data_IF_628007125224
#
_entry.id   IF_628007125224
#
_cell.length_a   1.000
_cell.length_b   1.000
_cell.length_c   1.000
_cell.angle_alpha   90.00
_cell.angle_beta   90.00
_cell.angle_gamma   90.00
#
_symmetry.space_group_name_H-M   'P 1'
#
loop_
_entity.id
_entity.type
_entity.pdbx_description
1 polymer ?
#
# COMPACT_ATOMS: atom_id res chain seq x y z
N UNK A 1 25.68 -22.75 17.99
CA UNK A 1 24.66 -23.41 17.27
C UNK A 1 23.74 -24.46 16.86
N UNK A 2 24.12 -25.57 17.20
CA UNK A 2 23.80 -26.84 17.16
C UNK A 2 22.85 -27.15 18.51
N UNK A 3 23.33 -26.77 19.49
CA UNK A 3 22.12 -26.86 20.74
C UNK A 3 21.02 -26.05 20.53
N UNK A 4 21.33 -24.58 20.37
CA UNK A 4 20.54 -23.70 19.72
C UNK A 4 19.34 -24.18 18.66
N UNK A 5 19.65 -24.50 17.44
CA UNK A 5 19.06 -25.09 16.70
C UNK A 5 18.09 -26.44 16.86
N UNK A 6 18.10 -27.23 18.04
CA UNK A 6 17.59 -28.29 18.60
C UNK A 6 16.61 -28.26 19.65
N UNK A 7 16.60 -26.82 20.07
CA UNK A 7 16.02 -26.67 20.91
C UNK A 7 15.13 -25.22 20.36
N UNK A 8 15.24 -25.26 19.39
CA UNK A 8 14.54 -24.46 18.63
C UNK A 8 13.21 -25.59 18.18
N UNK A 9 13.56 -26.27 16.88
CA UNK A 9 13.19 -27.19 16.68
C UNK A 9 12.49 -28.08 17.82
N UNK A 10 12.83 -28.12 18.81
CA UNK A 10 12.09 -29.24 19.80
C UNK A 10 11.00 -28.46 20.27
N UNK A 11 10.90 -26.92 20.85
CA UNK A 11 9.83 -26.67 21.05
C UNK A 11 8.91 -26.07 19.83
N UNK A 12 9.47 -26.01 18.61
CA UNK A 12 8.39 -26.11 17.63
C UNK A 12 7.27 -27.03 17.44
N UNK A 13 7.85 -28.06 17.54
CA UNK A 13 7.11 -29.15 17.65
C UNK A 13 6.16 -29.62 18.70
N UNK A 14 6.80 -29.24 19.46
CA UNK A 14 5.25 -29.63 21.16
C UNK A 14 4.71 -28.23 21.34
N UNK A 15 4.52 -27.28 20.78
CA UNK A 15 3.92 -26.42 20.56
C UNK A 15 3.20 -25.44 19.89
N UNK A 16 3.42 -25.47 18.59
CA UNK A 16 2.86 -25.54 17.12
C UNK A 16 1.45 -25.98 16.98
N UNK A 17 0.61 -25.57 16.73
CA UNK A 17 -0.70 -25.76 15.94
C UNK A 17 -0.22 -26.53 14.78
N UNK A 18 -0.27 -27.45 14.58
CA UNK A 18 -0.64 -28.73 13.27
C UNK A 18 -1.02 -28.06 12.02
N UNK A 19 -0.91 -26.64 11.45
CA UNK A 19 -1.58 -26.13 10.43
C UNK A 19 -1.28 -26.62 8.91
N UNK A 20 -0.18 -27.62 8.49
CA UNK A 20 -0.12 -29.16 8.20
C UNK A 20 -1.42 -29.81 8.01
N UNK A 21 -2.23 -30.30 9.13
CA UNK A 21 -2.85 -31.27 9.45
C UNK A 21 -4.25 -30.88 8.79
N UNK A 22 -4.92 -31.62 8.01
CA UNK A 22 -6.52 -31.25 7.34
C UNK A 22 -7.28 -31.17 8.45
N UNK A 23 -7.01 -31.65 9.78
CA UNK A 23 -7.84 -31.65 11.18
C UNK A 23 -7.99 -30.13 11.52
N UNK A 24 -7.37 -29.19 11.56
CA UNK A 24 -7.33 -27.72 11.97
C UNK A 24 -8.10 -27.30 10.79
N UNK A 25 -9.36 -26.80 11.51
CA UNK A 25 -10.33 -26.35 10.70
C UNK A 25 -10.56 -25.31 11.41
N UNK A 26 -9.91 -24.41 11.55
CA UNK A 26 -10.01 -22.84 12.52
C UNK A 26 -10.40 -21.40 11.68
N UNK A 27 -8.62 -20.87 12.75
CA UNK A 27 -8.15 -19.78 11.89
C UNK A 27 -7.82 -19.94 10.25
N UNK A 28 -7.56 -18.38 9.37
CA UNK A 28 -6.93 -18.27 8.36
C UNK A 28 -5.47 -19.00 7.80
N UNK A 29 -4.91 -20.36 8.67
CA UNK A 29 -3.76 -20.57 8.63
C UNK A 29 -4.42 -22.13 7.33
N UNK A 30 -3.03 -22.20 7.11
CA UNK A 30 -3.11 -24.21 5.94
C UNK A 30 -1.41 -24.18 5.67
N UNK A 31 -1.06 -25.25 5.47
CA UNK A 31 0.17 -25.66 4.83
C UNK A 31 0.71 -24.86 3.99
N UNK A 32 1.95 -24.01 3.61
CA UNK A 32 2.09 -22.80 2.80
C UNK A 32 2.81 -23.67 1.43
N UNK A 33 2.90 -23.03 -0.12
CA UNK A 33 3.40 -23.84 -0.94
C UNK A 33 4.40 -23.85 -0.90
N UNK A 34 4.99 -25.11 -1.30
CA UNK A 34 6.41 -25.45 -1.21
C UNK A 34 7.21 -24.38 -2.09
N UNK A 35 6.90 -24.25 -2.79
CA UNK A 35 7.74 -23.14 -3.62
C UNK A 35 7.60 -21.60 -3.23
N UNK A 36 6.76 -21.44 -2.44
CA UNK A 36 6.85 -20.08 -1.62
C UNK A 36 8.23 -19.99 -0.78
N UNK A 37 8.21 -21.15 0.09
CA UNK A 37 9.17 -21.94 1.06
C UNK A 37 10.57 -22.00 0.70
N UNK A 38 10.48 -22.50 -0.45
CA UNK A 38 11.69 -22.74 -1.40
C UNK A 38 12.44 -21.16 -2.18
N UNK A 39 11.74 -20.69 -2.12
CA UNK A 39 11.63 -19.24 -2.98
C UNK A 39 12.38 -18.27 -1.87
N UNK A 40 11.74 -18.52 -0.93
CA UNK A 40 12.06 -17.12 0.59
C UNK A 40 13.66 -17.80 1.25
N UNK A 41 13.30 -19.55 1.34
CA UNK A 41 14.98 -19.52 1.32
C UNK A 41 15.79 -19.69 0.68
N UNK A 42 15.49 -19.24 -0.48
CA UNK A 42 16.85 -18.94 -1.29
C UNK A 42 16.91 -17.49 -1.47
N UNK A 43 16.22 -16.96 -1.43
CA UNK A 43 16.53 -15.29 -1.52
C UNK A 43 17.25 -15.01 -0.55
N UNK A 44 16.52 -15.55 0.97
CA UNK A 44 16.88 -15.41 2.26
C UNK A 44 19.09 -15.11 1.98
N UNK A 45 19.34 -15.98 1.56
CA UNK A 45 20.85 -16.33 1.15
C UNK A 45 21.44 -14.64 1.01
N UNK A 46 20.44 -14.42 -0.50
CA UNK A 46 21.14 -12.99 -1.48
C UNK A 46 20.40 -12.03 -0.73
N UNK A 47 20.00 -11.94 0.44
CA UNK A 47 19.19 -10.65 1.56
C UNK A 47 18.98 -9.83 0.79
N UNK A 48 18.35 -9.06 -0.86
CA UNK A 48 18.03 -8.35 -1.25
C UNK A 48 17.02 -7.08 -0.02
N UNK A 49 17.84 -6.46 -0.87
CA UNK A 49 16.77 -4.71 -0.05
C UNK A 49 15.73 -4.04 -0.81
N UNK A 50 14.57 -4.61 -1.24
CA UNK A 50 13.70 -4.20 -2.72
C UNK A 50 13.20 -2.37 -2.17
N UNK A 51 14.11 -1.99 -0.98
CA UNK A 51 13.58 -0.41 -0.76
C UNK A 51 14.26 0.07 -2.00
N UNK A 52 15.74 -0.12 -2.05
CA UNK A 52 16.79 0.43 -3.18
C UNK A 52 16.75 -0.88 -4.43
N UNK A 53 16.70 -0.31 -5.67
CA UNK A 53 17.02 -0.92 -6.53
C UNK A 53 18.43 -2.09 -6.88
N UNK A 54 19.79 -0.95 -6.47
CA UNK A 54 20.50 -1.44 -6.37
C UNK A 54 21.03 -2.74 -6.00
N UNK A 55 20.21 -2.92 -4.47
CA UNK A 55 20.71 -3.89 -3.73
C UNK A 55 19.32 -4.88 -4.24
N UNK A 56 18.71 -5.03 -5.16
CA UNK A 56 17.57 -6.10 -5.43
C UNK A 56 17.32 -6.30 -7.09
N UNK A 57 18.21 -5.94 -7.58
CA UNK A 57 18.30 -5.85 -9.26
C UNK A 57 17.07 -7.16 -9.60
N UNK A 58 17.60 -8.23 -9.18
CA UNK A 58 16.41 -9.51 -9.03
C UNK A 58 15.16 -8.92 -8.54
N UNK A 59 14.91 -8.84 -7.41
CA UNK A 59 14.02 -9.05 -6.77
C UNK A 59 13.05 -8.19 -6.92
N UNK A 60 13.25 -6.88 -7.74
CA UNK A 60 12.28 -5.41 -7.46
C UNK A 60 11.54 -5.60 -8.63
N UNK A 61 11.95 -6.17 -9.61
CA UNK A 61 11.33 -6.66 -11.04
C UNK A 61 10.19 -7.54 -10.86
N UNK A 62 10.44 -8.85 -10.15
CA UNK A 62 9.81 -9.50 -9.56
C UNK A 62 9.05 -9.25 -8.69
N UNK A 63 8.49 -8.18 -7.97
CA UNK A 63 8.02 -7.37 -6.80
C UNK A 63 6.41 -6.54 -7.81
N UNK A 64 8.02 -6.07 -9.13
CA UNK A 64 6.64 -5.31 -9.83
C UNK A 64 5.77 -6.33 -11.00
N UNK A 65 5.93 -7.03 -11.28
CA UNK A 65 5.91 -8.63 -11.66
C UNK A 65 4.21 -8.95 -11.18
N UNK A 66 4.83 -9.11 -9.23
CA UNK A 66 3.92 -9.26 -8.57
C UNK A 66 2.57 -8.70 -8.36
N UNK A 67 3.23 -7.20 -8.25
CA UNK A 67 2.09 -6.15 -8.28
C UNK A 67 1.00 -6.04 -9.72
N UNK A 68 1.45 -6.59 -10.97
CA UNK A 68 0.93 -6.29 -11.97
C UNK A 68 -0.08 -7.76 -12.06
N UNK A 69 0.28 -8.91 -11.36
CA UNK A 69 -0.23 -10.06 -11.36
C UNK A 69 -1.52 -9.88 -10.62
N UNK A 70 -1.56 -9.29 -9.26
CA UNK A 70 -2.56 -8.62 -8.98
C UNK A 70 -3.20 -7.33 -8.98
N UNK A 71 -2.74 -6.49 -10.10
CA UNK A 71 -4.05 -6.35 -10.98
C UNK A 71 -4.84 -6.80 -11.68
N UNK A 72 -4.21 -7.81 -12.35
CA UNK A 72 -5.07 -8.50 -13.57
C UNK A 72 -6.07 -9.44 -12.53
N UNK A 73 -5.63 -10.11 -11.42
CA UNK A 73 -6.07 -10.69 -10.58
C UNK A 73 -7.51 -10.19 -10.22
N UNK A 74 -7.58 -8.55 -9.84
CA UNK A 74 -8.57 -8.02 -9.79
C UNK A 74 -9.56 -7.63 -10.51
N UNK A 75 -9.03 -7.78 -11.92
CA UNK A 75 -9.74 -7.13 -12.98
C UNK A 75 -9.36 -5.71 -13.37
N UNK A 76 -8.13 -5.41 -12.70
CA UNK A 76 -7.13 -3.97 -12.97
C UNK A 76 -6.59 -4.05 -14.45
N UNK A 77 -6.55 -2.72 -15.46
CA UNK A 77 -5.51 -3.03 -16.42
C UNK A 77 -4.02 -2.93 -16.02
N UNK A 78 -3.43 -4.15 -16.12
CA UNK A 78 -1.63 -4.09 -15.45
C UNK A 78 -0.98 -3.20 -16.20
N UNK A 79 -1.12 -2.49 -17.64
CA UNK A 79 -0.27 -1.51 -17.91
C UNK A 79 -0.33 -0.28 -17.41
N UNK A 80 -1.49 -0.10 -16.96
CA UNK A 80 -1.98 1.47 -16.18
C UNK A 80 -2.02 1.42 -14.73
N UNK A 81 -1.74 -0.37 -14.18
CA UNK A 81 -2.09 -0.41 -12.68
C UNK A 81 -0.38 -0.41 -12.34
N UNK A 82 -0.68 -0.13 -10.97
CA UNK A 82 0.41 -0.62 -9.74
C UNK A 82 0.03 -0.99 -8.49
N UNK A 83 0.63 -2.22 -7.90
CA UNK A 83 0.79 -2.81 -6.86
C UNK A 83 2.34 -3.32 -6.22
N UNK A 84 2.06 -3.39 -4.68
CA UNK A 84 3.70 -3.57 -4.49
C UNK A 84 3.08 -4.89 -3.26
N UNK A 85 3.96 -5.47 -2.60
CA UNK A 85 4.06 -5.83 -1.30
C UNK A 85 4.60 -5.22 0.01
N UNK A 86 3.35 -5.43 0.52
CA UNK A 86 3.76 -4.60 1.86
C UNK A 86 3.89 -5.58 3.30
N UNK A 87 4.28 -5.35 4.50
CA UNK A 87 4.56 -5.85 5.48
C UNK A 87 2.95 -7.06 5.93
N UNK A 88 2.39 -6.47 5.76
CA UNK A 88 1.02 -7.43 6.03
C UNK A 88 -0.52 -6.38 5.69
N UNK A 89 -1.44 -7.36 5.52
CA UNK A 89 -2.60 -6.37 5.18
C UNK A 89 -3.17 -5.17 6.33
N UNK A 90 -2.70 -4.92 7.38
CA UNK A 90 -3.12 -3.88 7.88
C UNK A 90 -2.10 -2.72 7.45
N UNK A 91 -0.89 -2.72 6.79
CA UNK A 91 -0.29 -1.98 6.37
C UNK A 91 -0.76 -1.63 4.98
N UNK A 92 -0.88 -2.45 4.38
CA UNK A 92 -1.79 -1.90 3.33
C UNK A 92 -3.09 -1.53 3.39
N UNK A 93 -3.81 -2.02 4.35
CA UNK A 93 -4.88 -0.52 4.45
C UNK A 93 -4.24 0.60 5.01
N UNK A 94 -3.47 0.89 5.97
CA UNK A 94 -3.29 2.05 6.12
C UNK A 94 -2.45 2.99 5.17
N UNK A 95 -1.87 2.02 3.78
CA UNK A 95 -1.32 3.05 2.67
C UNK A 95 -2.24 3.26 1.96
N UNK A 96 -3.61 2.69 1.86
CA UNK A 96 -4.59 2.41 1.31
C UNK A 96 -5.57 3.77 2.00
N UNK A 97 -5.92 4.36 2.72
CA UNK A 97 -5.98 5.72 3.58
C UNK A 97 -5.34 6.60 3.72
N UNK A 98 -3.56 6.37 3.48
CA UNK A 98 -3.24 7.46 3.40
C UNK A 98 -3.21 8.15 1.90
N UNK A 99 -3.24 7.16 0.76
CA UNK A 99 -3.33 7.28 -0.44
C UNK A 99 -4.56 8.26 -0.34
N UNK A 100 -6.12 7.94 -0.18
CA UNK A 100 -7.36 8.42 -0.33
C UNK A 100 -7.44 9.87 0.54
N UNK A 101 -6.62 10.01 1.69
CA UNK A 101 -6.77 11.43 2.80
C UNK A 101 -5.76 12.08 1.99
N UNK A 102 -4.22 11.42 1.02
CA UNK A 102 -3.77 13.00 0.00
C UNK A 102 -4.56 12.97 -1.04
N UNK A 103 -5.20 12.41 -1.75
CA UNK A 103 -5.81 12.52 -3.04
C UNK A 103 -7.18 13.38 -2.69
N UNK A 104 -7.94 13.59 -1.60
CA UNK A 104 -9.04 14.66 -0.63
C UNK A 104 -8.71 15.39 -0.88
N UNK A 105 -7.40 15.85 -0.07
CA UNK A 105 -6.73 17.19 0.22
C UNK A 105 -6.32 18.07 -0.80
N UNK A 106 -5.96 17.12 -1.51
CA UNK A 106 -5.33 18.21 -2.70
C UNK A 106 -5.61 19.20 -3.53
N UNK A 107 -7.34 18.44 -4.23
CA UNK A 107 -7.97 19.77 -4.91
C UNK A 107 -7.76 21.14 -3.92
N UNK A 108 -8.16 21.59 -2.85
CA UNK A 108 -8.32 22.25 -1.78
C UNK A 108 -6.78 22.89 -1.82
N UNK A 109 -5.83 22.66 -1.84
CA UNK A 109 -4.51 22.48 -1.60
C UNK A 109 -4.07 23.29 -3.23
N UNK A 110 -4.01 22.84 -3.68
CA UNK A 110 -4.01 23.19 -5.49
C UNK A 110 -4.67 24.64 -5.76
N UNK A 111 -6.25 25.03 -4.83
CA UNK A 111 -6.73 25.63 -4.94
C UNK A 111 -6.14 27.11 -4.37
N UNK A 112 -5.54 26.92 -3.34
CA UNK A 112 -4.16 28.18 -2.27
C UNK A 112 -3.35 28.16 -3.29
N UNK A 113 -3.21 27.20 -3.94
CA UNK A 113 -1.55 27.42 -4.44
C UNK A 113 -1.25 27.87 -6.09
N UNK A 114 -2.45 27.64 -6.78
CA UNK A 114 -2.58 27.53 -8.38
C UNK A 114 -4.37 27.88 -8.81
N UNK A 115 -4.88 28.47 -7.90
CA UNK A 115 -6.30 29.36 -8.34
C UNK A 115 -6.23 28.99 -9.68
N UNK A 116 -6.16 29.44 -10.36
CA UNK A 116 -5.98 29.41 -12.26
C UNK A 116 -6.32 28.08 -12.45
N UNK A 117 -6.08 26.60 -11.77
CA UNK A 117 -6.15 25.43 -12.39
C UNK A 117 -7.61 24.88 -12.41
N UNK A 118 -8.35 25.81 -10.97
CA UNK A 118 -9.67 24.91 -10.73
C UNK A 118 -10.75 26.10 -10.65
N UNK A 119 -10.29 27.19 -11.40
CA UNK A 119 -11.10 28.16 -11.77
C UNK A 119 -12.46 28.11 -12.09
N UNK A 120 -13.55 28.54 -10.88
CA UNK A 120 -15.00 28.59 -10.95
C UNK A 120 -15.48 27.41 -10.38
N UNK A 121 -14.56 26.22 -9.54
CA UNK A 121 -14.53 25.32 -8.83
C UNK A 121 -15.35 25.19 -7.68
N UNK A 122 -16.28 25.34 -6.67
CA UNK A 122 -16.38 25.97 -5.50
C UNK A 122 -15.72 24.72 -4.78
N UNK A 123 -15.80 25.05 -3.17
CA UNK A 123 -14.79 24.09 -2.43
C UNK A 123 -15.40 22.67 -2.25
N UNK A 124 -16.99 22.72 -2.37
CA UNK A 124 -17.68 21.15 -2.40
C UNK A 124 -17.41 20.09 -3.73
N UNK A 125 -17.22 21.04 -4.49
CA UNK A 125 -16.96 20.14 -6.00
C UNK A 125 -15.92 20.09 -6.09
N UNK A 126 -14.35 20.88 -5.37
CA UNK A 126 -13.39 20.49 -5.37
C UNK A 126 -12.94 19.30 -4.35
N UNK A 127 -13.88 18.69 -3.41
CA UNK A 127 -13.73 18.03 -3.06
C UNK A 127 -14.17 16.52 -2.76
N UNK A 128 -15.45 16.66 -4.01
CA UNK A 128 -16.18 16.03 -4.96
C UNK A 128 -15.60 15.48 -6.15
N UNK A 129 -14.87 15.69 -6.32
CA UNK A 129 -13.75 15.40 -8.23
C UNK A 129 -13.38 13.53 -8.13
N UNK A 130 -13.50 13.32 -9.23
CA UNK A 130 -12.99 11.64 -9.21
C UNK A 130 -11.65 11.79 -8.79
N UNK A 131 -11.09 10.99 -8.72
CA UNK A 131 -10.08 10.00 -8.20
C UNK A 131 -8.90 10.71 -9.66
N UNK A 132 -9.69 10.42 -10.93
CA UNK A 132 -9.24 10.90 -12.06
C UNK A 132 -8.64 11.95 -11.93
N UNK A 133 -9.78 13.08 -11.85
CA UNK A 133 -9.55 14.41 -11.90
C UNK A 133 -8.92 14.91 -11.12
N UNK A 134 -8.04 14.34 -9.97
CA UNK A 134 -7.30 14.45 -9.07
C UNK A 134 -5.79 14.44 -9.54
N UNK A 135 -5.68 13.24 -10.21
CA UNK A 135 -4.70 12.87 -10.72
C UNK A 135 -4.03 13.72 -12.09
N UNK A 136 -5.18 14.07 -12.78
CA UNK A 136 -4.90 15.04 -13.98
C UNK A 136 -4.76 16.35 -13.43
N UNK A 137 -5.30 16.97 -12.46
CA UNK A 137 -5.06 18.22 -11.67
C UNK A 137 -3.77 18.11 -10.87
N UNK A 138 -3.20 17.07 -10.47
CA UNK A 138 -1.77 16.67 -9.25
C UNK A 138 -0.88 17.15 -11.00
N UNK A 139 -1.22 16.26 -12.16
CA UNK A 139 -0.08 16.57 -13.46
C UNK A 139 0.15 18.11 -14.03
N UNK A 140 -1.03 18.53 -13.85
CA UNK A 140 -1.38 19.56 -14.54
C UNK A 140 -0.72 20.89 -13.19
N UNK A 141 -0.41 20.55 -11.97
CA UNK A 141 0.15 21.49 -10.91
C UNK A 141 1.47 21.49 -10.76
N UNK A 142 2.02 19.98 -11.60
CA UNK A 142 3.57 19.90 -12.07
C UNK A 142 3.94 20.63 -12.81
N UNK A 143 2.99 20.17 -13.94
CA UNK A 143 3.51 21.40 -14.87
C UNK A 143 3.64 23.16 -14.92
N UNK A 144 3.10 23.56 -13.74
CA UNK A 144 2.63 25.28 -13.66
C UNK A 144 3.77 24.97 -12.68
N UNK A 145 4.69 23.99 -12.35
CA UNK A 145 5.74 24.42 -11.07
C UNK A 145 5.28 24.54 -9.97
N UNK A 146 3.94 24.45 -9.32
CA UNK A 146 3.41 24.46 -8.24
C UNK A 146 3.53 23.24 -6.92
N UNK A 147 3.76 22.39 -7.50
CA UNK A 147 3.51 20.94 -7.14
C UNK A 147 4.51 20.41 -5.59
N UNK A 148 5.27 21.28 -5.48
CA UNK A 148 5.65 21.02 -3.81
C UNK A 148 5.26 21.69 -2.93
N UNK A 149 4.93 23.27 -3.55
CA UNK A 149 3.90 23.84 -2.39
C UNK A 149 2.17 23.31 -2.20
N UNK A 150 1.61 22.58 -3.34
CA UNK A 150 0.42 22.09 -3.22
C UNK A 150 0.67 21.04 -1.96
N UNK A 151 1.28 20.06 -2.40
CA UNK A 151 2.13 18.86 -1.18
C UNK A 151 2.19 19.47 0.32
N UNK A 152 2.88 20.82 0.39
CA UNK A 152 2.56 21.23 1.64
C UNK A 152 1.62 21.93 1.95
N UNK A 153 1.01 22.35 1.32
CA UNK A 153 -0.85 23.15 2.15
C UNK A 153 -1.09 21.82 2.23
N UNK A 154 -1.21 20.86 1.36
CA UNK A 154 -2.27 19.39 1.51
C UNK A 154 -2.31 18.67 2.80
N UNK A 155 -2.62 17.75 2.94
CA UNK A 155 -2.56 16.97 4.26
C UNK A 155 -1.30 16.30 4.52
N UNK A 156 -0.68 16.29 3.70
CA UNK A 156 0.67 15.45 3.58
C UNK A 156 1.51 16.40 4.57
N UNK A 157 1.52 18.28 4.60
CA UNK A 157 2.33 19.29 4.78
C UNK A 157 1.78 19.41 6.15
N UNK A 158 0.74 19.74 5.91
CA UNK A 158 -0.06 21.03 7.03
C UNK A 158 -0.83 20.01 7.89
N UNK A 159 -0.82 18.39 7.84
CA UNK A 159 -1.60 17.55 8.42
C UNK A 159 -2.95 17.60 8.39
N UNK A 160 -4.11 16.87 9.35
CA UNK A 160 -5.27 17.49 9.04
C UNK A 160 -6.07 18.00 10.34
N UNK A 161 -5.40 18.63 11.32
CA UNK A 161 -6.10 19.30 12.20
C UNK A 161 -6.96 20.38 11.82
N UNK A 162 -6.66 21.02 10.29
CA UNK A 162 -7.69 22.08 10.33
C UNK A 162 -8.33 22.29 8.43
N UNK A 163 -8.50 20.16 8.60
CA UNK A 163 -9.14 19.94 7.44
C UNK A 163 -10.51 19.26 7.74
N UNK A 164 -11.21 19.09 6.89
CA UNK A 164 -12.56 19.07 7.08
C UNK A 164 -12.46 17.99 5.71
N UNK A 165 -12.13 16.75 5.55
CA UNK A 165 -11.90 15.90 4.33
C UNK A 165 -13.13 15.33 4.31
N UNK A 166 -14.24 15.17 4.68
CA UNK A 166 -15.21 14.23 5.21
C UNK A 166 -15.51 12.57 6.47
N UNK A 167 -15.52 11.98 5.73
CA UNK A 167 -15.65 10.22 6.69
C UNK A 167 -15.22 9.27 5.55
N UNK A 168 -14.43 8.51 6.45
CA UNK A 168 -14.39 6.86 6.13
C UNK A 168 -15.84 6.12 6.45
N UNK A 169 -16.49 5.62 5.41
CA UNK A 169 -17.36 4.83 5.90
C UNK A 169 -17.09 3.29 5.72
N UNK A 170 -17.40 2.57 6.94
CA UNK A 170 -16.24 1.40 7.10
C UNK A 170 -18.16 0.28 7.98
N UNK A 171 -17.69 -0.72 7.28
CA UNK A 171 -18.64 -1.82 8.24
C UNK A 171 -18.52 -2.07 9.40
N UNK A 172 -19.60 -2.07 10.64
CA UNK A 172 -19.55 -2.53 12.07
C UNK A 172 -18.99 -3.37 12.24
N UNK A 173 -18.26 -4.08 11.39
CA UNK A 173 -18.16 -5.64 11.96
C UNK A 173 -16.53 -5.89 10.32
N UNK A 174 -15.82 -4.39 10.37
CA UNK A 174 -14.66 -4.56 9.93
C UNK A 174 -13.40 -4.99 10.84
N UNK A 175 -12.46 -5.60 10.21
CA UNK A 175 -10.93 -5.74 10.99
C UNK A 175 -10.59 -4.51 11.85
N UNK A 176 -9.96 -4.87 12.43
CA UNK A 176 -9.56 -3.74 13.56
C UNK A 176 -8.53 -2.59 12.93
N UNK A 177 -7.77 -2.98 11.78
CA UNK A 177 -6.77 -2.11 11.33
C UNK A 177 -7.89 -0.90 9.82
#
# INVERSE_FOLDING_TARGET
MRAVLLDLSGRLKDTSTPWFSTRYLGHMNSDTLMVASLAQMATTLYNPNNVTYESSMATSPMEIECGRDFARLVGFDPQTSWGHVTADGTIANYEALWLARNLKSFPLAAQAVAPSLVKGTDPWALLNLPPSDILDLLDATKRAGQFSKALRSSARGSGMARSNLGKVLVPSTRHYS
#
